data_IF_894582710354
#
_entry.id   IF_894582710354
#
_cell.length_a   1.000
_cell.length_b   1.000
_cell.length_c   1.000
_cell.angle_alpha   90.00
_cell.angle_beta   90.00
_cell.angle_gamma   90.00
#
_symmetry.space_group_name_H-M   'P 1'
#
loop_
_entity.id
_entity.type
_entity.pdbx_description
1 polymer ?
#
# COMPACT_ATOMS: atom_id res chain seq x y z
N UNK A 1 0.77 28.28 -0.96
CA UNK A 1 -0.32 26.84 -0.79
C UNK A 1 0.57 25.69 -0.09
N UNK A 2 1.83 25.24 -0.78
CA UNK A 2 2.29 24.28 0.40
C UNK A 2 2.79 24.87 1.88
N UNK A 3 3.35 26.14 1.80
CA UNK A 3 3.86 26.96 3.59
C UNK A 3 2.33 27.06 4.14
N UNK A 4 1.19 27.15 3.82
CA UNK A 4 -0.09 27.12 4.53
C UNK A 4 -0.66 25.73 5.15
N UNK A 5 -0.54 24.61 3.73
CA UNK A 5 -0.87 23.20 4.19
C UNK A 5 0.03 22.75 5.50
N UNK A 6 1.17 23.48 5.18
CA UNK A 6 2.07 22.40 7.01
C UNK A 6 2.56 23.39 7.29
N UNK A 7 1.43 24.84 7.79
CA UNK A 7 0.92 25.11 8.98
C UNK A 7 -0.05 24.40 9.79
N UNK A 8 -1.05 23.70 8.74
CA UNK A 8 -2.16 23.39 9.48
C UNK A 8 -1.79 21.79 9.76
N UNK A 9 -1.16 21.11 8.99
CA UNK A 9 -0.80 19.39 9.42
C UNK A 9 -0.37 19.26 10.73
N UNK A 10 0.59 20.56 11.22
CA UNK A 10 1.03 20.19 12.79
C UNK A 10 0.29 20.26 13.49
N UNK A 11 -0.70 21.29 13.76
CA UNK A 11 -2.05 21.68 14.33
C UNK A 11 -2.75 19.93 14.42
N UNK A 12 -3.19 19.63 13.19
CA UNK A 12 -4.21 18.35 12.95
C UNK A 12 -3.52 17.60 13.63
N UNK A 13 -2.18 16.82 13.07
CA UNK A 13 -1.64 16.09 14.03
C UNK A 13 -1.70 16.35 15.15
N UNK A 14 -1.24 17.16 16.53
CA UNK A 14 -0.94 17.58 17.93
C UNK A 14 -2.74 17.50 17.90
N UNK A 15 -4.01 17.80 17.36
CA UNK A 15 -5.06 17.31 17.68
C UNK A 15 -5.84 16.28 17.93
N UNK A 16 -5.17 15.24 16.88
CA UNK A 16 -5.22 13.69 17.12
C UNK A 16 -4.41 12.61 17.96
N UNK A 17 -3.80 13.35 18.20
CA UNK A 17 -3.02 12.63 19.61
C UNK A 17 -3.13 13.02 21.11
N UNK A 18 -3.86 13.70 20.91
CA UNK A 18 -4.52 14.26 22.06
C UNK A 18 -6.16 13.82 21.94
N UNK A 19 -6.38 13.83 21.27
CA UNK A 19 -7.95 13.30 21.15
C UNK A 19 -8.14 11.66 21.29
N UNK A 20 -6.85 10.58 20.99
CA UNK A 20 -6.38 9.36 21.10
C UNK A 20 -6.62 8.98 22.46
N UNK A 21 -6.04 9.74 23.59
CA UNK A 21 -6.58 9.89 24.79
C UNK A 21 -7.32 10.14 25.65
N UNK A 22 -8.24 10.78 24.95
CA UNK A 22 -9.95 10.89 25.22
C UNK A 22 -10.58 9.95 24.60
N UNK A 23 -10.49 9.86 23.62
CA UNK A 23 -11.29 8.97 22.76
C UNK A 23 -10.93 7.86 22.37
N UNK A 24 -10.47 6.62 22.95
CA UNK A 24 -9.68 5.28 22.44
C UNK A 24 -10.99 4.83 21.44
N UNK A 25 -11.76 5.15 21.33
CA UNK A 25 -12.21 4.23 20.17
C UNK A 25 -12.30 5.06 18.79
N UNK A 26 -11.69 5.71 18.70
CA UNK A 26 -10.78 6.53 17.44
C UNK A 26 -9.86 6.37 16.71
N UNK A 27 -8.82 5.19 17.71
CA UNK A 27 -7.59 4.39 16.80
C UNK A 27 -8.42 2.95 16.05
N UNK A 28 -9.59 2.64 16.98
CA UNK A 28 -10.35 1.31 16.15
C UNK A 28 -10.76 1.48 14.98
N UNK A 29 -11.68 2.83 14.88
CA UNK A 29 -11.95 3.09 13.55
C UNK A 29 -10.94 3.74 12.66
N UNK A 30 -10.03 4.07 12.70
CA UNK A 30 -8.61 4.55 12.13
C UNK A 30 -8.07 3.09 11.64
N UNK A 31 -7.73 1.92 12.61
CA UNK A 31 -7.15 0.47 12.09
C UNK A 31 -8.80 -0.30 11.16
N UNK A 32 -10.26 0.40 11.44
CA UNK A 32 -11.20 -0.65 10.78
C UNK A 32 -10.90 0.12 8.92
N UNK A 33 -10.56 1.02 8.94
CA UNK A 33 -10.53 2.11 7.47
C UNK A 33 -9.61 1.55 7.17
N UNK A 34 -8.47 1.52 7.85
CA UNK A 34 -6.93 1.19 6.87
C UNK A 34 -7.35 -0.33 6.86
N UNK A 35 -7.68 -1.15 7.56
CA UNK A 35 -7.90 -2.91 7.40
C UNK A 35 -8.76 -2.48 6.25
N UNK A 36 -9.63 -2.35 5.53
CA UNK A 36 -10.57 -1.84 4.57
C UNK A 36 -9.28 -1.65 3.32
N UNK A 37 -8.64 -0.89 3.16
CA UNK A 37 -7.46 -0.67 2.16
C UNK A 37 -6.68 -1.42 2.06
N UNK A 38 -6.45 -2.12 3.37
CA UNK A 38 -5.31 -3.50 2.92
C UNK A 38 -5.89 -4.51 2.63
N UNK A 39 -7.17 -4.82 2.92
CA UNK A 39 -7.81 -5.98 2.32
C UNK A 39 -8.41 -5.72 0.88
N UNK A 40 -8.76 -4.28 0.37
CA UNK A 40 -8.85 -3.80 -0.88
C UNK A 40 -7.13 -4.11 -1.80
N UNK A 41 -6.18 -3.84 -0.95
CA UNK A 41 -4.33 -3.97 -1.74
C UNK A 41 -4.39 -5.50 -2.12
N UNK A 42 -5.28 -6.67 -0.80
CA UNK A 42 -4.72 -8.14 -1.57
C UNK A 42 -6.28 -8.59 -2.37
N UNK A 43 -7.40 -7.89 -2.58
CA UNK A 43 -8.62 -8.30 -3.72
C UNK A 43 -7.89 -7.94 -4.90
N UNK A 44 -6.61 -7.14 -5.02
CA UNK A 44 -6.35 -6.39 -6.52
C UNK A 44 -5.45 -6.65 -6.86
N UNK A 45 -4.65 -7.97 -5.67
CA UNK A 45 -3.26 -8.48 -6.40
C UNK A 45 -3.88 -9.51 -7.52
N UNK A 46 -4.60 -10.09 -7.87
CA UNK A 46 -5.13 -11.08 -8.47
C UNK A 46 -4.98 -10.42 -10.24
N UNK A 47 -5.73 -9.13 -10.13
CA UNK A 47 -6.00 -8.81 -11.44
C UNK A 47 -4.59 -8.21 -11.85
N UNK A 48 -3.67 -7.50 -11.06
CA UNK A 48 -2.12 -7.21 -11.58
C UNK A 48 -1.54 -7.95 -11.83
N UNK A 49 -1.44 -9.76 -11.20
CA UNK A 49 -0.56 -10.68 -11.83
C UNK A 49 -1.34 -11.23 -12.92
N UNK A 50 -2.56 -10.99 -13.53
CA UNK A 50 -3.34 -11.34 -15.03
C UNK A 50 -3.24 -10.22 -16.19
N UNK A 51 -2.62 -8.80 -15.49
CA UNK A 51 -2.28 -7.39 -15.75
C UNK A 51 -0.85 -8.09 -16.60
N UNK A 52 0.14 -8.25 -15.75
CA UNK A 52 1.44 -8.87 -16.11
C UNK A 52 1.81 -9.82 -17.07
N UNK A 53 0.99 -10.68 -17.17
CA UNK A 53 1.09 -12.37 -18.02
C UNK A 53 0.66 -11.45 -19.09
N UNK A 54 -0.24 -10.78 -19.15
CA UNK A 54 -0.62 -9.82 -20.73
C UNK A 54 -0.49 -9.25 -21.75
N UNK A 55 0.82 -8.75 -20.56
CA UNK A 55 1.75 -7.28 -20.95
C UNK A 55 3.06 -8.32 -21.91
N UNK A 56 3.44 -9.54 -20.92
CA UNK A 56 4.33 -10.13 -20.99
C UNK A 56 3.55 -10.87 -22.56
N UNK A 57 2.44 -11.76 -22.75
CA UNK A 57 1.98 -12.01 -24.27
C UNK A 57 2.15 -10.76 -25.23
N UNK A 58 1.79 -9.94 -24.67
CA UNK A 58 2.39 -8.23 -26.08
C UNK A 58 3.36 -8.50 -26.22
N UNK A 59 4.15 -8.12 -24.91
CA UNK A 59 5.55 -8.00 -25.37
C UNK A 59 6.33 -8.67 -26.15
N UNK A 60 6.33 -10.19 -26.03
CA UNK A 60 6.74 -11.08 -27.10
C UNK A 60 6.07 -11.03 -28.56
N UNK A 61 4.79 -10.50 -28.45
CA UNK A 61 4.21 -10.85 -30.11
C UNK A 61 4.31 -9.51 -30.62
N UNK A 62 5.17 -8.22 -30.00
CA UNK A 62 4.76 -6.92 -30.87
C UNK A 62 6.10 -6.73 -31.24
N UNK A 63 7.50 -7.23 -31.57
CA UNK A 63 8.58 -7.18 -32.18
C UNK A 63 9.01 -5.78 -31.53
N UNK A 64 8.87 -5.30 -30.07
CA UNK A 64 9.38 -4.30 -29.89
C UNK A 64 10.64 -4.76 -29.08
N UNK A 65 11.23 -5.45 -28.51
CA UNK A 65 11.78 -6.80 -28.02
C UNK A 65 13.35 -7.15 -28.70
N UNK A 66 14.65 -7.14 -28.78
CA UNK A 66 15.54 -7.76 -29.28
C UNK A 66 15.79 -8.92 -28.67
N UNK A 67 16.47 -10.03 -29.33
CA UNK A 67 16.57 -11.17 -28.90
C UNK A 67 17.83 -10.92 -27.50
N UNK A 68 18.72 -10.06 -27.49
CA UNK A 68 19.27 -9.43 -26.45
C UNK A 68 19.12 -8.67 -25.16
N UNK A 69 17.67 -7.80 -25.32
CA UNK A 69 16.82 -7.51 -24.57
C UNK A 69 15.95 -8.15 -23.57
N UNK A 70 15.04 -8.84 -24.70
CA UNK A 70 13.86 -9.60 -24.64
C UNK A 70 13.44 -9.73 -22.80
N UNK A 71 14.85 -10.47 -22.44
CA UNK A 71 14.87 -11.54 -21.18
C UNK A 71 15.02 -10.43 -20.15
N UNK A 72 15.43 -9.00 -20.40
CA UNK A 72 15.15 -7.80 -19.18
C UNK A 72 14.30 -7.35 -19.37
N UNK A 73 13.68 -7.05 -20.51
CA UNK A 73 12.40 -6.72 -20.32
C UNK A 73 10.93 -7.41 -19.76
N UNK A 74 10.98 -8.51 -19.93
CA UNK A 74 10.37 -9.88 -19.04
C UNK A 74 10.20 -9.59 -17.89
N UNK A 75 11.66 -9.94 -17.50
CA UNK A 75 12.09 -9.14 -16.18
C UNK A 75 11.88 -8.04 -15.06
N UNK A 76 12.14 -6.71 -15.91
CA UNK A 76 11.50 -5.88 -15.57
C UNK A 76 10.16 -5.59 -15.19
N UNK A 77 9.21 -6.19 -16.47
CA UNK A 77 7.59 -6.42 -16.35
C UNK A 77 7.54 -7.25 -14.77
N UNK A 78 8.11 -8.12 -14.42
CA UNK A 78 7.51 -9.21 -13.30
C UNK A 78 8.12 -8.69 -12.03
N UNK A 79 9.22 -7.46 -12.23
CA UNK A 79 9.76 -6.58 -10.51
C UNK A 79 8.81 -5.70 -10.64
N UNK A 80 8.42 -4.75 -11.99
CA UNK A 80 7.37 -3.90 -11.54
C UNK A 80 6.00 -4.69 -10.84
N UNK A 81 5.47 -5.82 -11.35
CA UNK A 81 4.32 -5.77 -10.47
C UNK A 81 4.67 -6.93 -9.02
N UNK A 82 5.85 -7.19 -9.00
CA UNK A 82 6.11 -7.58 -7.85
C UNK A 82 6.05 -6.04 -6.41
N UNK A 83 6.08 -4.96 -6.97
CA UNK A 83 6.32 -3.86 -5.89
C UNK A 83 4.80 -3.63 -5.24
N UNK A 84 3.73 -4.00 -5.98
CA UNK A 84 2.55 -4.34 -5.64
C UNK A 84 2.35 -5.42 -4.66
N UNK A 85 2.96 -6.44 -4.43
CA UNK A 85 2.82 -7.38 -3.63
C UNK A 85 3.85 -6.95 -2.12
N UNK A 86 4.65 -6.26 -2.39
CA UNK A 86 5.53 -5.34 -1.31
C UNK A 86 4.59 -4.74 -0.52
N UNK A 87 3.97 -4.03 -1.09
CA UNK A 87 3.20 -2.80 -0.54
C UNK A 87 1.50 -3.16 -0.28
N UNK A 88 1.20 -4.71 -0.28
CA UNK A 88 0.42 -5.57 0.28
C UNK A 88 1.16 -6.20 1.31
N UNK A 89 2.15 -6.65 1.36
CA UNK A 89 2.74 -7.28 2.77
C UNK A 89 2.77 -5.76 3.70
N UNK A 90 3.44 -4.70 3.07
CA UNK A 90 3.52 -3.84 3.87
C UNK A 90 2.59 -3.20 4.84
N UNK A 91 1.83 -3.02 4.07
CA UNK A 91 0.54 -2.67 4.71
C UNK A 91 -0.34 -3.90 5.48
N UNK A 92 -0.24 -4.64 5.87
CA UNK A 92 -0.44 -5.53 6.00
C UNK A 92 0.39 -5.81 7.65
N UNK A 93 1.75 -5.62 7.24
CA UNK A 93 2.33 -5.59 8.45
C UNK A 93 2.24 -4.33 9.50
N UNK A 94 1.93 -3.63 8.78
CA UNK A 94 1.66 -1.81 9.50
C UNK A 94 -0.33 -1.50 9.97
N UNK A 95 -0.68 -3.16 9.67
CA UNK A 95 -2.34 -3.27 10.18
C UNK A 95 -1.79 -3.88 11.70
N UNK A 96 -1.68 -4.75 11.34
CA UNK A 96 -1.10 -5.69 12.80
C UNK A 96 -0.01 -4.70 13.78
N UNK A 97 0.87 -4.01 13.74
CA UNK A 97 1.78 -2.91 14.56
C UNK A 97 0.51 -2.34 15.00
N UNK A 98 -0.49 -1.52 14.03
CA UNK A 98 -1.61 -0.75 15.16
C UNK A 98 -2.62 -1.58 15.47
N UNK A 99 -2.70 -2.61 15.36
CA UNK A 99 -3.64 -3.76 16.34
C UNK A 99 -2.69 -3.49 17.44
N UNK A 100 -1.79 -4.50 17.78
CA UNK A 100 -0.84 -4.53 18.90
C UNK A 100 -0.70 -3.40 19.52
N UNK A 101 -0.27 -1.84 19.27
CA UNK A 101 -0.49 -0.65 19.27
C UNK A 101 -2.39 -0.88 20.48
N UNK A 102 -3.02 -0.79 19.57
CA UNK A 102 -4.42 -0.43 20.39
C UNK A 102 -4.77 -1.43 21.41
N UNK A 103 -4.29 -3.09 21.45
CA UNK A 103 -4.36 -3.53 22.14
C UNK A 103 -3.43 -3.72 23.50
N UNK A 104 -2.59 -3.03 23.30
CA UNK A 104 -1.47 -2.75 24.46
C UNK A 104 -1.73 -1.83 25.43
N UNK A 105 -2.22 -0.75 24.69
CA UNK A 105 -2.75 1.14 25.20
C UNK A 105 -4.41 0.95 26.29
N UNK A 106 -4.65 -0.46 26.36
CA UNK A 106 -5.53 -0.93 27.12
C UNK A 106 -5.45 -1.59 28.64
N UNK A 107 -4.19 -1.58 28.59
CA UNK A 107 -3.61 -2.21 29.92
C UNK A 107 -2.86 -1.54 30.20
#
# INVERSE_FOLDING_TARGET
>A
IISSTSRWVMWVILAGIIMIQTFPMLIWIGIGMFALTTLFSFVTLPVEKNATNRALAWLSSAGITDVSNHNQAVDALRWAGYTYVVAALSSLATLLYYIMIASGSRR
#
